data_IF_466991010923
#
_entry.id   IF_466991010923
#
_cell.length_a   1.000
_cell.length_b   1.000
_cell.length_c   1.000
_cell.angle_alpha   90.00
_cell.angle_beta   90.00
_cell.angle_gamma   90.00
#
_symmetry.space_group_name_H-M   'P 1'
#
loop_
_entity.id
_entity.type
_entity.pdbx_description
1 polymer ?
#
# COMPACT_ATOMS: atom_id res chain seq x y z
N UNK A 1 75.59 -21.46 -25.23
CA UNK A 1 75.07 -20.47 -23.78
C UNK A 1 73.84 -21.07 -23.70
N UNK A 2 74.30 -22.07 -22.32
CA UNK A 2 73.51 -21.61 -21.26
C UNK A 2 73.00 -20.78 -20.74
N UNK A 3 71.49 -21.52 -19.70
CA UNK A 3 71.31 -22.20 -18.46
C UNK A 3 70.03 -22.42 -18.04
N UNK A 4 69.90 -23.34 -18.26
CA UNK A 4 69.30 -23.77 -16.67
C UNK A 4 69.25 -23.53 -15.18
N UNK A 5 68.12 -23.55 -14.57
CA UNK A 5 67.49 -24.80 -14.29
C UNK A 5 66.19 -24.83 -12.99
N UNK A 6 64.93 -25.95 -13.77
CA UNK A 6 64.19 -26.07 -12.39
C UNK A 6 64.76 -26.01 -11.39
N UNK A 7 63.48 -25.50 -10.26
CA UNK A 7 63.43 -26.76 -8.90
C UNK A 7 62.07 -25.90 -7.76
N UNK A 8 61.89 -26.75 -7.31
CA UNK A 8 60.15 -27.33 -6.63
C UNK A 8 60.80 -26.53 -4.93
N UNK A 9 59.96 -26.61 -3.74
CA UNK A 9 59.46 -25.65 -2.79
C UNK A 9 60.39 -26.16 -0.80
N UNK A 10 59.99 -25.06 -0.43
CA UNK A 10 60.77 -24.86 1.27
C UNK A 10 59.40 -24.67 2.02
N UNK A 11 59.71 -25.33 3.15
CA UNK A 11 58.42 -25.34 4.21
C UNK A 11 58.50 -23.73 5.20
N UNK A 12 57.45 -23.59 5.91
CA UNK A 12 56.82 -22.96 7.27
C UNK A 12 58.34 -22.31 8.27
N UNK A 13 58.34 -21.19 8.57
CA UNK A 13 58.03 -20.47 10.20
C UNK A 13 57.12 -19.73 10.61
N UNK A 14 56.35 -20.31 11.38
CA UNK A 14 55.56 -19.32 12.00
C UNK A 14 56.15 -18.66 13.36
N UNK A 15 56.50 -17.21 13.61
CA UNK A 15 56.60 -16.59 14.22
C UNK A 15 55.85 -15.90 15.24
N UNK A 16 55.64 -16.76 16.21
CA UNK A 16 54.99 -16.78 17.48
C UNK A 16 55.72 -15.72 18.32
N UNK A 17 56.21 -14.37 18.30
CA UNK A 17 56.86 -13.43 19.09
C UNK A 17 56.45 -11.80 19.15
N UNK A 18 55.56 -11.87 18.62
CA UNK A 18 54.69 -10.59 18.40
C UNK A 18 53.36 -10.01 18.74
N UNK A 19 52.07 -11.42 19.44
CA UNK A 19 51.29 -11.18 20.24
C UNK A 19 51.39 -11.31 21.77
N UNK A 20 52.41 -11.11 22.69
CA UNK A 20 52.31 -10.93 23.63
C UNK A 20 52.62 -9.34 24.43
N UNK A 21 53.03 -8.53 23.42
CA UNK A 21 53.35 -7.26 23.86
C UNK A 21 52.47 -6.12 23.78
N UNK A 22 51.39 -6.86 22.40
CA UNK A 22 49.69 -5.88 22.71
C UNK A 22 49.06 -5.73 23.12
N UNK A 23 48.84 -7.17 23.94
CA UNK A 23 48.11 -7.51 25.18
C UNK A 23 48.21 -6.51 26.67
N UNK A 24 49.20 -6.57 26.79
CA UNK A 24 49.54 -5.62 27.87
C UNK A 24 49.62 -4.36 27.83
N UNK A 25 49.22 -3.47 26.49
CA UNK A 25 49.57 -2.35 26.62
C UNK A 25 47.96 -1.50 26.65
N UNK A 26 46.89 -2.78 26.00
CA UNK A 26 45.74 -2.55 26.41
C UNK A 26 44.97 -2.83 27.99
N UNK A 27 45.80 -3.67 28.58
CA UNK A 27 44.94 -4.03 30.04
C UNK A 27 45.83 -2.40 30.87
N UNK A 28 46.75 -1.88 30.52
CA UNK A 28 47.07 -0.35 31.60
C UNK A 28 46.25 0.71 31.48
N UNK A 29 46.06 0.77 30.08
CA UNK A 29 45.03 1.69 29.42
C UNK A 29 43.40 1.43 30.33
N UNK A 30 43.25 0.06 30.51
CA UNK A 30 41.69 0.23 30.78
C UNK A 30 41.71 0.60 32.46
N UNK A 31 43.09 0.40 32.94
CA UNK A 31 42.59 0.69 34.38
C UNK A 31 43.34 1.93 35.08
N UNK A 32 43.80 2.71 33.76
CA UNK A 32 44.07 4.46 33.87
C UNK A 32 42.79 5.00 33.80
N UNK A 33 41.67 5.05 33.43
CA UNK A 33 40.87 5.59 33.78
C UNK A 33 39.64 4.95 34.51
N UNK A 34 39.81 4.10 34.86
CA UNK A 34 38.86 4.00 36.59
C UNK A 34 39.26 4.43 37.11
N UNK A 35 40.60 5.15 37.36
CA UNK A 35 40.98 5.71 38.78
C UNK A 35 41.00 7.53 38.79
N UNK A 36 40.53 8.01 37.75
CA UNK A 36 40.43 9.53 37.68
C UNK A 36 38.88 9.77 38.34
N UNK A 37 38.46 9.33 38.43
CA UNK A 37 36.51 9.45 38.62
C UNK A 37 36.05 9.34 40.16
N UNK A 38 36.96 8.99 41.18
CA UNK A 38 36.40 8.93 42.59
C UNK A 38 37.28 9.88 43.21
N UNK A 39 37.15 11.70 43.24
CA UNK A 39 37.10 11.48 44.22
C UNK A 39 35.38 12.97 44.06
N UNK A 40 34.15 12.90 44.23
CA UNK A 40 33.28 13.65 44.10
C UNK A 40 32.29 13.03 44.96
N UNK A 41 31.83 12.21 45.97
CA UNK A 41 30.90 11.35 45.82
C UNK A 41 30.05 12.56 47.47
N UNK A 42 30.68 12.93 47.76
CA UNK A 42 30.02 13.57 48.74
C UNK A 42 29.80 14.97 48.99
N UNK A 43 29.05 15.61 47.73
CA UNK A 43 28.91 16.55 47.74
C UNK A 43 27.25 16.50 46.92
N UNK A 44 27.12 15.54 46.91
CA UNK A 44 25.53 15.14 46.03
C UNK A 44 24.08 14.56 46.96
N UNK A 45 24.27 14.57 47.84
CA UNK A 45 23.62 14.52 49.10
C UNK A 45 23.19 14.94 50.00
N UNK A 46 22.28 16.81 49.80
CA UNK A 46 21.71 17.81 50.32
C UNK A 46 21.09 18.70 48.93
N UNK A 47 20.49 17.53 47.80
CA UNK A 47 19.75 18.24 46.65
C UNK A 47 18.84 17.51 46.46
N UNK A 48 18.17 16.47 46.79
CA UNK A 48 17.21 15.33 46.37
C UNK A 48 15.84 16.18 46.77
N UNK A 49 14.86 17.05 47.96
CA UNK A 49 13.89 17.25 48.26
C UNK A 49 13.60 18.41 47.34
N UNK A 50 14.31 19.27 46.40
CA UNK A 50 13.61 20.21 45.53
C UNK A 50 13.74 19.84 44.29
N UNK A 51 14.33 18.28 43.84
CA UNK A 51 14.05 17.77 42.36
C UNK A 51 12.75 17.27 42.20
N UNK A 52 12.16 16.17 43.38
CA UNK A 52 10.83 15.58 43.70
C UNK A 52 9.60 16.49 43.76
N UNK A 53 10.02 17.57 44.37
CA UNK A 53 8.99 18.74 44.56
C UNK A 53 8.65 19.36 43.09
N UNK A 54 9.59 19.51 42.39
CA UNK A 54 9.62 20.31 40.85
C UNK A 54 9.01 19.46 40.02
N UNK A 55 9.03 18.05 39.97
CA UNK A 55 9.08 17.06 39.47
C UNK A 55 7.62 16.63 39.32
N UNK A 56 6.92 17.14 41.01
CA UNK A 56 5.67 16.83 41.11
C UNK A 56 4.66 17.93 40.87
N UNK A 57 5.02 18.92 40.98
CA UNK A 57 4.14 20.02 40.68
C UNK A 57 4.30 20.44 38.89
N UNK A 58 5.39 19.67 38.37
CA UNK A 58 5.37 19.59 36.83
C UNK A 58 4.05 18.71 36.35
N UNK A 59 3.69 17.67 37.11
CA UNK A 59 2.83 16.71 37.03
C UNK A 59 1.65 16.80 37.40
N UNK A 60 1.13 17.68 38.48
CA UNK A 60 0.14 18.40 38.58
C UNK A 60 -0.53 19.25 38.32
N UNK A 61 0.30 20.29 37.71
CA UNK A 61 0.07 21.04 36.51
C UNK A 61 -0.14 20.55 35.03
N UNK A 62 -0.06 19.85 34.62
CA UNK A 62 -0.93 18.76 33.83
C UNK A 62 -1.90 18.07 34.05
N UNK A 63 -2.97 18.05 35.14
CA UNK A 63 -3.62 17.54 35.30
C UNK A 63 -5.20 18.33 35.61
N UNK A 64 -4.95 19.30 35.53
CA UNK A 64 -5.86 20.34 35.02
C UNK A 64 -6.27 21.32 34.11
N UNK A 65 -6.35 21.10 32.90
CA UNK A 65 -7.31 22.01 31.65
C UNK A 65 -8.10 20.54 30.94
N UNK A 66 -9.07 20.90 31.15
CA UNK A 66 -10.71 20.46 29.89
C UNK A 66 -10.21 21.32 28.95
N UNK A 67 -9.47 21.15 28.12
CA UNK A 67 -9.54 20.98 26.58
C UNK A 67 -9.70 19.57 26.05
N UNK A 68 -10.66 19.05 25.42
CA UNK A 68 -10.62 18.29 24.01
C UNK A 68 -9.30 18.52 23.38
N UNK A 69 -8.97 17.71 23.25
CA UNK A 69 -7.71 17.76 21.87
C UNK A 69 -8.53 17.90 20.55
N UNK A 70 -8.67 18.77 20.03
CA UNK A 70 -8.64 18.87 18.59
C UNK A 70 -7.83 17.82 17.86
N UNK A 71 -7.96 16.32 18.26
CA UNK A 71 -7.28 15.73 17.32
C UNK A 71 -7.09 15.98 15.96
N UNK A 72 -5.96 16.25 15.09
CA UNK A 72 -5.92 16.50 13.79
C UNK A 72 -6.01 15.20 13.13
N UNK A 73 -7.18 14.37 13.68
CA UNK A 73 -7.28 13.00 12.81
C UNK A 73 -7.01 12.74 11.45
N UNK A 74 -5.78 12.02 11.18
CA UNK A 74 -5.89 11.71 10.22
C UNK A 74 -6.29 11.78 8.91
N UNK A 75 -6.10 12.43 7.67
CA UNK A 75 -6.76 12.58 6.59
C UNK A 75 -6.99 11.02 5.93
N UNK A 76 -8.12 10.12 5.96
CA UNK A 76 -8.37 8.71 5.47
C UNK A 76 -8.62 8.93 4.05
N UNK A 77 -8.00 8.31 3.07
CA UNK A 77 -8.10 8.28 1.56
C UNK A 77 -8.45 6.41 0.52
N UNK A 78 -8.82 6.90 0.02
CA UNK A 78 -9.28 5.28 -0.58
C UNK A 78 -8.22 5.02 -2.17
N UNK A 79 -7.93 4.50 -1.75
CA UNK A 79 -6.88 3.85 -2.80
C UNK A 79 -7.79 2.39 -3.59
N UNK A 80 -8.17 2.88 -4.95
CA UNK A 80 -9.18 1.76 -5.57
C UNK A 80 -8.66 0.60 -6.31
N UNK A 81 -8.17 -0.24 -5.69
CA UNK A 81 -8.03 -1.59 -6.10
C UNK A 81 -9.64 -2.22 -7.43
N UNK A 82 -9.44 -2.23 -8.59
CA UNK A 82 -10.33 -2.65 -9.22
C UNK A 82 -10.54 -4.36 -8.77
N UNK A 83 -12.48 -4.45 -8.83
CA UNK A 83 -12.78 -5.42 -8.45
C UNK A 83 -12.92 -6.16 -7.03
N UNK A 84 -12.59 -5.07 -5.79
CA UNK A 84 -12.06 -5.33 -4.78
C UNK A 84 -13.44 -4.44 -3.88
N UNK A 85 -14.55 -4.44 -4.82
CA UNK A 85 -15.95 -3.58 -3.92
C UNK A 85 -15.63 -1.73 -4.18
N UNK A 86 -14.46 -1.53 -4.93
CA UNK A 86 -14.29 0.21 -5.13
C UNK A 86 -15.28 1.05 -4.95
N UNK A 87 -16.28 0.51 -6.26
CA UNK A 87 -17.79 1.63 -6.69
C UNK A 87 -18.72 1.97 -5.30
N UNK A 88 -18.91 0.40 -4.09
CA UNK A 88 -19.42 0.56 -3.37
C UNK A 88 -19.04 1.71 -2.06
N UNK A 89 -17.63 1.65 -1.97
CA UNK A 89 -17.27 2.45 -1.31
C UNK A 89 -16.93 4.00 -1.64
N UNK A 90 -17.04 4.22 -2.75
CA UNK A 90 -16.96 5.27 -3.47
C UNK A 90 -18.66 6.36 -3.58
N UNK A 91 -19.26 5.37 -3.84
CA UNK A 91 -20.69 5.80 -3.57
C UNK A 91 -21.25 5.95 -2.22
N UNK A 92 -20.93 4.91 -1.33
CA UNK A 92 -21.18 5.64 0.08
C UNK A 92 -20.53 6.90 0.62
N UNK A 93 -18.88 6.67 0.50
CA UNK A 93 -18.33 7.93 0.75
C UNK A 93 -19.19 9.50 -0.13
N UNK A 94 -19.21 9.26 -1.35
CA UNK A 94 -19.64 10.35 -1.70
C UNK A 94 -21.38 10.91 -1.44
N UNK A 95 -21.85 9.93 -1.16
CA UNK A 95 -23.19 10.53 -0.62
C UNK A 95 -22.86 11.54 1.02
N UNK A 96 -21.83 10.87 1.40
CA UNK A 96 -21.41 11.68 2.91
C UNK A 96 -20.72 12.67 2.57
N UNK A 97 -20.35 13.51 1.25
CA UNK A 97 -19.41 14.42 0.60
C UNK A 97 -18.21 14.25 0.85
N UNK A 98 -17.80 13.06 0.60
CA UNK A 98 -16.51 12.54 0.95
C UNK A 98 -15.82 12.03 -0.53
N UNK A 99 -14.52 12.68 -1.18
CA UNK A 99 -14.24 12.87 -2.47
C UNK A 99 -13.17 11.45 -2.64
N UNK A 100 -13.34 10.19 -2.29
CA UNK A 100 -12.26 8.82 -2.39
C UNK A 100 -12.47 8.58 -3.97
N UNK A 101 -11.31 8.16 -3.93
CA UNK A 101 -11.33 7.34 -5.06
C UNK A 101 -11.69 7.94 -6.44
N UNK A 102 -12.81 7.80 -7.82
CA UNK A 102 -12.65 8.54 -8.63
C UNK A 102 -13.92 9.57 -8.50
N UNK A 103 -14.16 10.00 -7.34
CA UNK A 103 -14.77 11.41 -7.36
C UNK A 103 -13.57 12.05 -6.77
N UNK A 104 -12.11 11.52 -6.05
CA UNK A 104 -10.79 12.35 -6.66
C UNK A 104 -11.04 12.91 -7.55
N UNK A 105 -10.75 12.35 -8.51
CA UNK A 105 -10.71 12.63 -9.75
C UNK A 105 -11.26 13.47 -10.56
N UNK A 106 -12.37 13.89 -10.33
CA UNK A 106 -13.55 14.50 -10.66
C UNK A 106 -14.56 14.04 -11.45
N UNK A 107 -14.82 12.48 -11.06
CA UNK A 107 -15.24 11.58 -11.54
C UNK A 107 -15.22 11.30 -13.18
N UNK A 108 -13.84 11.71 -13.86
CA UNK A 108 -14.20 11.75 -15.49
C UNK A 108 -13.69 10.58 -15.66
N UNK A 109 -14.95 9.70 -16.71
CA UNK A 109 -14.72 8.51 -16.81
C UNK A 109 -14.30 8.81 -18.57
N UNK A 110 -13.84 7.24 -18.88
CA UNK A 110 -13.09 6.99 -20.20
C UNK A 110 -13.74 7.90 -21.12
N UNK A 111 -15.27 8.40 -21.19
CA UNK A 111 -16.02 9.10 -22.15
C UNK A 111 -16.50 10.49 -21.87
N UNK A 112 -15.59 11.24 -20.59
CA UNK A 112 -15.68 12.57 -20.55
C UNK A 112 -17.33 12.93 -19.75
N UNK A 113 -17.60 12.06 -19.28
CA UNK A 113 -18.66 12.18 -18.22
C UNK A 113 -18.72 12.28 -16.78
N UNK A 114 -19.20 12.95 -16.22
CA UNK A 114 -19.24 12.95 -15.09
C UNK A 114 -19.95 11.46 -14.38
N UNK A 115 -19.32 10.37 -13.88
CA UNK A 115 -19.75 9.05 -13.75
C UNK A 115 -20.98 9.19 -12.37
N UNK A 116 -21.27 9.97 -11.78
CA UNK A 116 -22.16 10.14 -10.54
C UNK A 116 -22.55 11.50 -10.13
N UNK A 117 -23.33 11.54 -10.53
CA UNK A 117 -24.13 12.88 -10.02
C UNK A 117 -24.06 13.35 -8.74
N UNK A 118 -23.60 12.44 -7.92
CA UNK A 118 -23.61 12.57 -6.39
C UNK A 118 -22.00 12.79 -6.24
N UNK A 119 -20.86 13.14 -7.09
CA UNK A 119 -19.63 13.28 -6.25
C UNK A 119 -19.33 14.77 -5.77
N UNK A 120 -19.04 14.91 -4.49
CA UNK A 120 -18.73 16.11 -3.91
C UNK A 120 -18.27 17.08 -4.90
N UNK A 121 -18.40 18.27 -5.33
CA UNK A 121 -18.01 19.57 -5.73
C UNK A 121 -16.57 19.32 -5.35
N UNK A 122 -15.33 19.29 -5.96
CA UNK A 122 -14.43 19.54 -5.77
C UNK A 122 -13.81 20.69 -6.13
N UNK A 123 -13.19 21.80 -5.41
CA UNK A 123 -12.88 23.29 -6.42
C UNK A 123 -11.48 23.01 -6.53
N UNK A 124 -11.28 22.26 -8.00
CA UNK A 124 -10.10 21.82 -8.77
C UNK A 124 -10.02 23.15 -9.41
N UNK A 125 -9.07 24.17 -9.23
CA UNK A 125 -9.28 25.18 -10.07
C UNK A 125 -8.32 24.83 -11.06
N UNK A 126 -7.55 23.57 -11.07
CA UNK A 126 -6.52 23.52 -12.33
C UNK A 126 -6.59 21.89 -12.90
N UNK A 127 -7.70 21.92 -13.49
CA UNK A 127 -8.17 20.20 -14.42
C UNK A 127 -7.68 21.01 -15.48
N UNK A 128 -7.08 21.65 -15.55
CA UNK A 128 -6.23 22.36 -17.16
C UNK A 128 -5.06 21.43 -16.98
N UNK A 129 -4.62 20.91 -16.25
CA UNK A 129 -3.06 20.24 -16.00
C UNK A 129 -3.34 18.30 -16.18
N UNK A 130 -4.76 18.01 -16.29
CA UNK A 130 -5.08 17.08 -15.98
C UNK A 130 -4.99 16.36 -17.76
N UNK A 131 -4.72 15.30 -17.54
CA UNK A 131 -4.31 14.69 -19.03
C UNK A 131 -5.48 14.89 -19.78
N UNK A 132 -5.75 15.37 -20.86
CA UNK A 132 -7.44 15.71 -21.81
C UNK A 132 -7.33 14.12 -22.75
N UNK A 133 -6.31 13.13 -22.84
CA UNK A 133 -6.67 11.90 -23.39
C UNK A 133 -7.23 11.15 -23.24
N UNK A 134 -8.20 10.64 -23.61
CA UNK A 134 -9.35 9.58 -23.49
C UNK A 134 -8.60 8.22 -23.07
N UNK A 135 -7.14 7.87 -22.92
CA UNK A 135 -6.25 6.83 -22.71
C UNK A 135 -6.67 7.05 -21.53
N UNK A 136 -6.75 7.42 -20.89
CA UNK A 136 -6.52 8.21 -18.81
C UNK A 136 -7.47 7.81 -18.01
N UNK A 137 -8.88 7.27 -18.40
CA UNK A 137 -9.88 7.40 -17.33
C UNK A 137 -9.75 6.09 -16.15
N UNK A 138 -9.75 6.22 -15.21
CA UNK A 138 -9.79 4.78 -14.63
C UNK A 138 -8.34 5.69 -13.46
N UNK A 139 -7.75 6.81 -13.42
CA UNK A 139 -6.78 6.97 -12.97
C UNK A 139 -6.74 6.75 -11.15
N UNK A 140 -7.70 6.64 -10.66
CA UNK A 140 -7.89 5.99 -9.83
C UNK A 140 -7.34 4.43 -9.42
N UNK A 141 -7.38 4.10 -10.19
CA UNK A 141 -7.57 2.13 -10.87
C UNK A 141 -5.69 2.48 -10.69
N UNK A 142 -4.85 3.24 -10.61
CA UNK A 142 -3.29 3.12 -10.52
C UNK A 142 -2.54 3.12 -9.09
N UNK A 143 -1.76 2.38 -8.75
CA UNK A 143 -0.85 2.78 -8.19
C UNK A 143 -0.20 4.29 -7.58
N UNK A 144 0.04 4.83 -6.30
CA UNK A 144 0.43 6.30 -6.22
C UNK A 144 2.02 6.50 -6.97
N UNK A 145 2.52 5.26 -6.69
CA UNK A 145 4.14 5.46 -7.21
C UNK A 145 3.46 5.16 -9.20
N UNK A 146 3.24 5.16 -9.80
CA UNK A 146 2.45 5.57 -11.10
C UNK A 146 1.83 6.27 -11.21
N UNK A 147 1.43 7.30 -10.93
CA UNK A 147 1.11 8.54 -10.65
C UNK A 147 2.05 9.83 -10.84
N UNK A 148 2.62 9.46 -10.17
CA UNK A 148 4.21 10.44 -9.48
C UNK A 148 5.04 10.44 -10.73
N UNK A 149 5.37 8.99 -11.12
CA UNK A 149 6.60 8.84 -12.12
C UNK A 149 6.02 9.71 -13.44
N UNK A 150 4.66 9.95 -13.81
CA UNK A 150 4.58 10.00 -15.35
C UNK A 150 4.80 11.96 -15.54
N UNK A 151 5.15 12.46 -14.43
CA UNK A 151 5.72 13.77 -14.83
C UNK A 151 4.81 14.78 -14.97
N UNK A 152 3.29 13.73 -14.95
CA UNK A 152 2.26 14.98 -15.21
C UNK A 152 2.22 16.14 -14.40
N UNK A 153 2.21 17.26 -14.88
CA UNK A 153 2.19 18.59 -13.58
C UNK A 153 1.13 18.26 -12.20
N UNK A 154 1.18 17.07 -12.23
CA UNK A 154 0.47 16.85 -11.09
C UNK A 154 0.90 17.19 -9.52
N UNK A 155 -0.01 18.05 -8.63
CA UNK A 155 0.54 17.97 -7.37
C UNK A 155 1.21 17.09 -6.95
N UNK A 156 2.75 16.95 -5.61
CA UNK A 156 3.22 16.19 -4.97
C UNK A 156 2.50 15.38 -4.15
N UNK A 157 0.80 15.70 -3.81
CA UNK A 157 0.29 14.60 -3.94
C UNK A 157 -1.35 14.67 -4.66
N UNK A 158 -1.40 13.21 -5.34
CA UNK A 158 -2.03 13.09 -6.13
C UNK A 158 -3.57 12.80 -5.88
N UNK A 159 -3.54 12.74 -4.08
CA UNK A 159 -4.77 12.89 -3.91
C UNK A 159 -5.06 14.06 -2.33
N UNK A 160 -4.07 15.15 -3.06
CA UNK A 160 -4.08 16.25 -2.30
C UNK A 160 -5.43 16.86 -2.84
N UNK A 161 -6.33 17.33 -1.71
CA UNK A 161 -7.60 17.59 -1.74
C UNK A 161 -7.39 19.53 -1.59
N UNK A 162 -6.79 19.64 -1.74
CA UNK A 162 -5.92 21.44 -2.02
C UNK A 162 -5.40 21.74 -2.46
N UNK A 163 -5.74 22.95 -3.99
CA UNK A 163 -4.91 23.45 -4.87
C UNK A 163 -4.05 24.47 -4.31
N UNK A 164 -3.30 24.40 -3.21
CA UNK A 164 -2.14 24.96 -2.32
C UNK A 164 -3.08 26.17 -1.33
N UNK A 165 -4.32 25.52 -1.84
CA UNK A 165 -5.51 26.54 -0.55
C UNK A 165 -5.54 26.80 0.27
N UNK A 166 -5.19 25.01 1.46
CA UNK A 166 -4.62 25.19 2.64
C UNK A 166 -3.31 24.21 2.45
N UNK A 167 -2.78 25.34 2.37
CA UNK A 167 -1.43 24.50 2.75
C UNK A 167 -1.25 24.68 4.55
N UNK A 168 -2.77 24.79 5.47
CA UNK A 168 -3.20 24.97 6.77
C UNK A 168 -3.55 23.71 7.08
N UNK A 169 -4.43 22.42 5.71
CA UNK A 169 -4.28 21.05 6.12
C UNK A 169 -3.20 20.31 6.51
N UNK A 170 -2.48 20.57 7.69
CA UNK A 170 -1.21 19.46 8.03
C UNK A 170 -1.44 17.92 8.05
N UNK A 171 -2.34 17.68 8.46
CA UNK A 171 -3.19 16.15 8.52
C UNK A 171 -2.41 14.81 8.01
N UNK A 172 -1.40 14.12 8.83
CA UNK A 172 -1.26 12.97 8.23
C UNK A 172 -2.27 12.55 7.51
N UNK A 173 -2.03 11.86 6.01
CA UNK A 173 -3.10 10.69 5.09
C UNK A 173 -2.72 9.71 5.66
N UNK A 174 -3.49 8.76 5.95
CA UNK A 174 -3.71 7.41 5.78
C UNK A 174 -4.46 6.77 4.61
N UNK A 175 -3.58 5.73 3.91
CA UNK A 175 -4.46 5.15 3.17
C UNK A 175 -5.23 4.08 3.45
N UNK A 176 -5.78 3.42 2.82
CA UNK A 176 -6.38 2.37 3.06
C UNK A 176 -7.35 1.53 1.41
N UNK A 177 -6.64 0.31 1.36
CA UNK A 177 -6.98 -0.33 0.55
C UNK A 177 -8.05 -1.45 0.92
N UNK A 178 -8.79 -1.97 -0.07
CA UNK A 178 -9.40 -3.45 -0.38
C UNK A 178 -8.62 -4.51 -0.94
N UNK A 179 -7.95 -5.82 -0.31
CA UNK A 179 -7.30 -6.92 -1.10
C UNK A 179 -8.83 -8.15 -0.98
N UNK A 180 -8.27 -8.92 -2.39
CA UNK A 180 -9.33 -9.76 -2.25
C UNK A 180 -8.66 -10.81 -2.78
N UNK A 181 -8.92 -12.36 -2.81
CA UNK A 181 -7.93 -13.51 -3.23
C UNK A 181 -8.15 -13.28 -4.41
N UNK A 182 -6.79 -13.31 -4.84
CA UNK A 182 -6.44 -13.11 -6.74
C UNK A 182 -7.51 -13.95 -8.24
N UNK A 183 -7.53 -15.31 -7.39
CA UNK A 183 -8.66 -16.21 -7.94
C UNK A 183 -9.83 -15.45 -8.37
N UNK A 184 -10.59 -14.87 -7.06
CA UNK A 184 -12.07 -14.58 -7.14
C UNK A 184 -11.97 -13.21 -7.80
N UNK A 185 -10.94 -12.15 -7.69
CA UNK A 185 -10.91 -11.22 -8.38
C UNK A 185 -10.83 -11.43 -9.93
N UNK A 186 -9.98 -12.37 -10.17
CA UNK A 186 -10.04 -12.65 -11.87
C UNK A 186 -11.11 -13.00 -12.39
N UNK A 187 -11.88 -14.05 -11.47
CA UNK A 187 -13.29 -14.50 -11.97
C UNK A 187 -14.28 -13.14 -11.72
N UNK A 188 -14.19 -12.35 -10.96
CA UNK A 188 -14.80 -11.05 -10.96
C UNK A 188 -14.78 -10.01 -12.34
N UNK A 189 -13.41 -9.93 -12.47
CA UNK A 189 -13.28 -9.19 -13.83
C UNK A 189 -13.40 -9.75 -14.93
N UNK A 190 -13.43 -11.53 -15.31
CA UNK A 190 -13.88 -11.83 -16.64
C UNK A 190 -15.58 -11.17 -16.33
N UNK A 191 -16.33 -11.54 -15.51
CA UNK A 191 -17.18 -11.19 -15.60
C UNK A 191 -17.75 -9.50 -15.58
N UNK A 192 -16.66 -8.62 -15.11
CA UNK A 192 -16.99 -7.65 -15.42
C UNK A 192 -16.57 -7.02 -17.30
N UNK A 193 -15.82 -7.24 -17.57
CA UNK A 193 -15.14 -7.37 -18.97
C UNK A 193 -16.38 -7.93 -20.08
N UNK A 194 -16.93 -8.97 -19.39
CA UNK A 194 -18.03 -9.70 -20.34
C UNK A 194 -19.09 -8.70 -20.37
N UNK A 195 -19.49 -7.75 -19.68
CA UNK A 195 -20.68 -7.50 -19.98
C UNK A 195 -20.52 -6.16 -20.93
N UNK A 196 -19.44 -5.94 -21.22
CA UNK A 196 -19.43 -4.20 -22.26
C UNK A 196 -17.98 -4.31 -23.14
N UNK A 197 -17.18 -5.20 -23.03
CA UNK A 197 -15.95 -5.66 -23.86
C UNK A 197 -15.37 -7.03 -24.50
N UNK A 198 -15.78 -8.01 -24.07
CA UNK A 198 -15.78 -9.36 -24.60
C UNK A 198 -16.45 -9.46 -25.91
N UNK A 199 -16.29 -9.21 -27.39
CA UNK A 199 -16.93 -9.44 -27.99
C UNK A 199 -17.47 -10.89 -28.14
N UNK A 200 -18.83 -11.18 -28.11
CA UNK A 200 -19.54 -12.52 -28.38
C UNK A 200 -19.49 -13.26 -26.71
N UNK A 201 -19.24 -12.57 -25.46
CA UNK A 201 -19.28 -12.96 -23.94
C UNK A 201 -20.78 -13.62 -23.92
N UNK A 202 -22.00 -12.84 -24.72
CA UNK A 202 -23.37 -13.50 -24.65
C UNK A 202 -23.37 -14.77 -24.77
N UNK A 203 -23.56 -15.87 -24.25
CA UNK A 203 -24.15 -17.18 -24.34
C UNK A 203 -22.33 -18.00 -24.08
N UNK A 204 -21.83 -16.99 -23.49
CA UNK A 204 -20.35 -17.20 -23.11
C UNK A 204 -19.73 -17.02 -21.43
N UNK A 205 -20.86 -16.30 -21.21
CA UNK A 205 -20.43 -15.56 -19.65
C UNK A 205 -20.26 -16.62 -18.67
N UNK A 206 -20.71 -17.88 -18.87
CA UNK A 206 -20.31 -19.09 -17.75
C UNK A 206 -20.09 -20.22 -18.50
N UNK A 207 -19.06 -19.95 -19.46
CA UNK A 207 -18.00 -21.20 -20.11
C UNK A 207 -16.49 -21.20 -19.59
N UNK A 208 -16.33 -22.05 -18.83
CA UNK A 208 -15.30 -22.14 -18.20
C UNK A 208 -13.66 -22.32 -19.13
N UNK A 209 -14.54 -22.78 -20.41
CA UNK A 209 -13.29 -22.37 -21.19
C UNK A 209 -12.71 -21.56 -22.12
N UNK A 210 -14.07 -20.52 -22.09
CA UNK A 210 -14.56 -19.20 -23.00
C UNK A 210 -13.29 -17.96 -21.30
N UNK A 211 -13.61 -18.49 -20.14
CA UNK A 211 -13.18 -17.66 -19.13
C UNK A 211 -11.58 -17.62 -18.98
N UNK A 212 -10.84 -18.98 -18.88
CA UNK A 212 -9.69 -19.66 -19.04
C UNK A 212 -9.03 -19.04 -20.65
N UNK A 213 -9.41 -19.37 -21.79
CA UNK A 213 -8.95 -18.85 -23.07
C UNK A 213 -8.90 -17.00 -22.98
N UNK A 214 -9.99 -16.66 -22.03
CA UNK A 214 -10.16 -14.90 -21.94
C UNK A 214 -8.34 -14.23 -21.14
N UNK A 215 -8.64 -15.20 -19.97
CA UNK A 215 -7.89 -15.16 -18.66
C UNK A 215 -6.13 -15.24 -19.30
N UNK A 216 -5.67 -16.19 -19.51
CA UNK A 216 -4.78 -16.59 -20.68
C UNK A 216 -4.53 -15.46 -21.39
N UNK A 217 -5.12 -14.92 -22.21
CA UNK A 217 -4.78 -13.88 -23.05
C UNK A 217 -4.39 -12.70 -22.46
N UNK A 218 -5.39 -12.39 -21.65
CA UNK A 218 -5.06 -11.19 -20.94
C UNK A 218 -3.97 -10.41 -19.93
N UNK A 219 -3.54 -12.08 -19.56
CA UNK A 219 -2.85 -12.25 -18.12
C UNK A 219 -1.26 -12.18 -18.95
N UNK A 220 -1.20 -12.78 -20.12
CA UNK A 220 -0.06 -13.24 -20.66
C UNK A 220 -0.21 -11.90 -21.51
N UNK A 221 -0.43 -10.89 -21.87
CA UNK A 221 -0.27 -9.22 -22.38
C UNK A 221 0.55 -8.49 -21.25
N UNK A 222 -0.47 -8.75 -19.87
CA UNK A 222 0.34 -8.56 -18.70
C UNK A 222 1.69 -8.40 -18.06
N UNK A 223 1.72 -9.67 -18.27
CA UNK A 223 3.30 -10.09 -18.18
C UNK A 223 4.33 -9.43 -19.13
N UNK A 224 3.99 -9.27 -20.50
CA UNK A 224 4.74 -8.50 -21.54
C UNK A 224 4.62 -7.16 -21.92
N UNK A 225 4.04 -6.39 -20.97
CA UNK A 225 3.71 -5.10 -20.94
C UNK A 225 3.46 -4.03 -20.47
N UNK A 226 3.76 -2.66 -20.52
CA UNK A 226 3.75 -2.32 -19.02
C UNK A 226 2.38 -2.09 -18.67
N UNK A 227 2.00 -2.19 -16.95
CA UNK A 227 1.18 -1.36 -15.87
C UNK A 227 0.13 -0.93 -16.75
N UNK A 228 -0.16 -0.21 -17.97
CA UNK A 228 -0.73 1.27 -18.09
C UNK A 228 -2.09 0.37 -19.23
N UNK A 229 -2.14 -0.72 -19.23
CA UNK A 229 -3.21 -1.02 -20.10
C UNK A 229 -4.65 -1.57 -19.28
N UNK A 230 -5.42 -1.72 -19.84
CA UNK A 230 -6.84 -2.24 -19.49
C UNK A 230 -7.34 -1.36 -18.34
N UNK A 231 -6.77 0.01 -18.31
CA UNK A 231 -7.47 1.02 -17.31
C UNK A 231 -7.18 0.68 -15.63
N UNK A 232 -5.40 -0.31 -15.79
CA UNK A 232 -5.19 -0.65 -14.68
C UNK A 232 -5.68 -1.91 -13.77
N UNK A 233 -6.65 -2.92 -14.44
CA UNK A 233 -7.80 -3.90 -13.58
C UNK A 233 -6.65 -5.32 -13.58
N UNK A 234 -5.27 -4.94 -14.30
CA UNK A 234 -4.88 -6.56 -13.99
C UNK A 234 -3.27 -5.90 -13.25
N UNK A 235 -3.39 -4.77 -12.74
CA UNK A 235 -2.11 -3.92 -11.80
C UNK A 235 -2.00 -5.28 -10.76
N UNK A 236 -1.16 -5.83 -9.85
CA UNK A 236 -1.31 -6.82 -8.89
C UNK A 236 -1.62 -5.57 -7.29
N UNK A 237 -2.23 -6.41 -6.87
CA UNK A 237 -2.48 -5.62 -5.67
C UNK A 237 -1.44 -5.13 -4.25
N UNK A 238 -0.42 -5.80 -4.63
CA UNK A 238 0.92 -5.61 -4.10
C UNK A 238 1.43 -3.96 -4.08
N UNK A 239 1.05 -3.65 -5.47
CA UNK A 239 1.97 -2.27 -6.35
C UNK A 239 0.71 -1.51 -5.28
N UNK A 240 -0.50 -1.61 -5.33
CA UNK A 240 -1.09 -0.21 -4.02
C UNK A 240 -0.66 -0.06 -3.01
N UNK A 241 -0.13 -1.53 -2.51
CA UNK A 241 0.14 -1.28 -0.60
C UNK A 241 1.64 -1.06 -0.42
N UNK A 242 2.88 -0.64 -1.31
CA UNK A 242 3.94 -0.39 -0.89
C UNK A 242 4.49 0.29 -2.25
N UNK A 243 5.58 1.16 -1.78
CA UNK A 243 6.57 1.57 -2.76
C UNK A 243 7.21 0.50 -3.63
N UNK A 244 7.77 0.87 -4.56
CA UNK A 244 9.04 0.69 -5.32
C UNK A 244 10.36 -0.27 -4.63
N UNK A 245 10.46 0.63 -3.87
CA UNK A 245 11.31 0.19 -2.43
C UNK A 245 11.26 -0.60 -1.75
N UNK A 246 10.19 -1.41 -1.68
CA UNK A 246 9.61 -2.53 -0.67
C UNK A 246 8.73 -1.46 0.88
N UNK A 247 8.84 -0.46 0.83
CA UNK A 247 8.25 0.41 1.79
C UNK A 247 7.02 0.20 1.82
N UNK A 248 6.25 -0.19 2.95
CA UNK A 248 4.67 0.10 2.87
C UNK A 248 3.95 1.29 3.25
N UNK A 249 3.48 1.74 2.47
CA UNK A 249 2.70 3.07 1.89
C UNK A 249 1.52 3.01 2.53
N UNK A 250 0.64 1.52 2.34
CA UNK A 250 -0.96 1.86 2.45
C UNK A 250 -1.05 1.31 4.47
N UNK A 251 -1.83 2.14 5.26
CA UNK A 251 -1.87 1.86 6.58
C UNK A 251 -2.89 0.76 6.67
N UNK A 252 -4.19 0.74 5.82
CA UNK A 252 -5.08 0.14 6.70
C UNK A 252 -5.26 -1.08 5.28
N UNK A 253 -5.42 -2.28 5.32
CA UNK A 253 -5.63 -3.20 4.28
C UNK A 253 -7.02 -3.94 4.68
N UNK A 254 -7.95 -3.80 4.37
CA UNK A 254 -9.38 -4.33 4.60
C UNK A 254 -9.29 -5.66 3.59
N UNK A 255 -9.97 -7.06 3.52
CA UNK A 255 -10.70 -7.84 3.15
C UNK A 255 -11.92 -8.35 2.44
N UNK A 256 -11.96 -8.32 1.15
CA UNK A 256 -13.09 -8.04 0.58
C UNK A 256 -14.05 -8.93 1.03
N UNK A 257 -13.55 -10.21 1.47
CA UNK A 257 -14.38 -11.26 1.98
C UNK A 257 -14.88 -10.99 3.08
N UNK A 258 -14.71 -10.11 3.93
CA UNK A 258 -14.83 -9.19 5.20
C UNK A 258 -15.02 -8.11 5.13
N UNK A 259 -15.76 -7.40 3.99
CA UNK A 259 -15.31 -6.20 3.65
C UNK A 259 -16.58 -5.15 4.69
N UNK A 260 -17.90 -5.64 5.02
CA UNK A 260 -18.76 -4.95 5.57
C UNK A 260 -18.46 -4.66 7.17
N UNK A 261 -17.38 -6.26 7.76
CA UNK A 261 -17.15 -5.71 8.97
C UNK A 261 -15.82 -5.09 8.85
N UNK A 262 -14.93 -5.47 8.31
CA UNK A 262 -13.86 -4.56 8.74
C UNK A 262 -13.54 -2.93 7.91
N UNK A 263 -14.65 -2.45 6.85
CA UNK A 263 -15.25 -1.21 6.66
C UNK A 263 -15.51 -0.31 7.50
N UNK A 264 -16.58 -1.48 8.62
CA UNK A 264 -17.53 -0.75 9.67
C UNK A 264 -16.06 -0.32 11.06
N UNK A 265 -15.39 -1.07 11.02
CA UNK A 265 -14.53 -0.67 12.22
C UNK A 265 -13.63 0.32 11.85
N UNK A 266 -13.01 -0.16 10.33
CA UNK A 266 -12.19 1.69 9.80
C UNK A 266 -12.96 2.57 10.02
N UNK A 267 -14.00 3.11 9.84
CA UNK A 267 -14.84 4.25 9.54
C UNK A 267 -15.01 4.28 10.94
N UNK A 268 -15.58 3.50 12.10
CA UNK A 268 -15.19 3.76 13.46
C UNK A 268 -14.48 4.31 14.36
N UNK A 269 -13.17 3.59 13.66
CA UNK A 269 -11.78 3.92 14.08
C UNK A 269 -11.28 5.41 13.12
N UNK A 270 -11.68 6.02 12.66
CA UNK A 270 -11.66 7.66 12.09
C UNK A 270 -13.24 8.10 12.82
N UNK A 271 -13.89 7.82 13.12
CA UNK A 271 -15.25 8.46 13.21
C UNK A 271 -15.82 9.31 12.05
N UNK A 272 -16.13 8.33 11.29
CA UNK A 272 -16.78 8.40 10.02
C UNK A 272 -17.79 7.86 9.82
N UNK A 273 -19.20 8.59 9.97
CA UNK A 273 -20.52 8.22 9.85
C UNK A 273 -20.79 7.95 8.16
N UNK A 274 -19.94 6.57 7.68
CA UNK A 274 -20.27 5.73 6.63
C UNK A 274 -20.30 4.41 6.67
N UNK A 275 -21.56 3.96 6.21
CA UNK A 275 -21.86 2.47 6.09
C UNK A 275 -22.28 1.85 4.75
N UNK A 276 -21.77 0.87 4.52
CA UNK A 276 -21.84 -0.03 2.94
C UNK A 276 -23.23 -0.53 2.78
N UNK A 277 -23.44 -0.72 4.16
CA UNK A 277 -25.00 -1.26 4.25
C UNK A 277 -26.01 -0.56 3.65
N UNK A 278 -26.30 0.41 3.89
CA UNK A 278 -26.91 1.73 3.36
C UNK A 278 -27.35 1.25 1.56
N UNK A 279 -25.79 1.21 1.15
CA UNK A 279 -25.81 0.85 -0.58
C UNK A 279 -27.31 -0.04 -1.03
N UNK A 280 -27.41 -0.96 -0.30
CA UNK A 280 -28.30 -2.16 -0.98
C UNK A 280 -27.32 -2.69 -1.58
N UNK A 281 -27.65 -4.37 -1.67
CA UNK A 281 -27.35 -5.12 -2.52
C UNK A 281 -26.58 -5.28 -2.92
N UNK A 282 -24.40 -5.53 -2.85
CA UNK A 282 -23.52 -5.82 -3.84
C UNK A 282 -23.97 -6.40 -5.08
N UNK A 283 -23.72 -5.19 -6.03
CA UNK A 283 -23.73 -5.99 -7.77
C UNK A 283 -23.57 -7.51 -7.68
N UNK A 284 -24.35 -8.28 -7.53
CA UNK A 284 -24.54 -9.77 -7.84
C UNK A 284 -24.22 -10.06 -9.22
N UNK A 285 -23.47 -10.00 -10.00
CA UNK A 285 -23.82 -10.74 -11.40
C UNK A 285 -25.45 -11.30 -11.35
N UNK A 286 -26.07 -11.15 -12.03
CA UNK A 286 -27.28 -11.76 -11.84
C UNK A 286 -26.87 -13.00 -13.09
N UNK A 287 -26.88 -14.49 -12.49
CA UNK A 287 -26.44 -15.04 -13.66
C UNK A 287 -24.88 -15.54 -13.96
N UNK A 288 -24.07 -15.30 -12.91
CA UNK A 288 -22.94 -15.96 -12.69
C UNK A 288 -22.54 -16.84 -11.85
N UNK A 289 -22.18 -18.44 -12.59
CA UNK A 289 -21.95 -19.62 -12.06
C UNK A 289 -20.82 -19.80 -12.10
N UNK A 290 -19.77 -19.13 -12.47
CA UNK A 290 -17.90 -19.40 -12.46
C UNK A 290 -17.81 -19.33 -10.90
N UNK A 291 -16.49 -19.76 -10.55
CA UNK A 291 -15.45 -19.79 -9.51
C UNK A 291 -14.14 -20.19 -9.81
N UNK A 292 -13.67 -19.63 -8.50
CA UNK A 292 -12.06 -20.05 -9.18
C UNK A 292 -11.52 -21.83 -9.28
N UNK A 293 -12.76 -22.16 -8.53
CA UNK A 293 -12.63 -23.55 -9.16
C UNK A 293 -12.59 -24.01 -10.62
N UNK A 294 -12.90 -23.43 -11.62
CA UNK A 294 -13.30 -23.53 -12.60
C UNK A 294 -12.09 -22.92 -13.59
N UNK A 295 -11.21 -22.13 -13.16
CA UNK A 295 -9.67 -22.27 -13.68
C UNK A 295 -9.10 -23.43 -14.00
N UNK A 296 -8.26 -23.49 -15.25
CA UNK A 296 -7.36 -24.51 -15.94
C UNK A 296 -6.11 -24.55 -14.88
N UNK A 297 -5.77 -26.03 -15.54
CA UNK A 297 -4.13 -25.67 -14.46
C UNK A 297 -3.25 -24.74 -15.22
N UNK A 298 -3.07 -24.23 -16.75
CA UNK A 298 -3.04 -23.48 -17.24
C UNK A 298 -2.61 -21.79 -16.99
N UNK A 299 -4.27 -21.53 -16.60
CA UNK A 299 -4.71 -20.30 -15.91
C UNK A 299 -4.37 -19.97 -14.60
N UNK A 300 -4.17 -20.86 -13.93
CA UNK A 300 -3.73 -21.17 -12.50
C UNK A 300 -2.70 -20.75 -12.63
N UNK A 301 -1.38 -21.45 -13.09
CA UNK A 301 -0.46 -21.52 -12.99
C UNK A 301 -0.52 -20.06 -13.56
N UNK A 302 -0.50 -19.21 -14.37
CA UNK A 302 -0.25 -17.68 -14.81
C UNK A 302 -0.63 -16.62 -13.77
N UNK A 303 -1.74 -17.07 -13.35
CA UNK A 303 -2.33 -16.35 -12.09
C UNK A 303 -1.39 -16.69 -10.87
N UNK A 304 -1.16 -17.59 -10.43
CA UNK A 304 -0.38 -17.65 -9.48
C UNK A 304 1.04 -17.10 -9.24
N UNK A 305 1.73 -17.53 -10.84
CA UNK A 305 2.84 -16.28 -11.21
C UNK A 305 2.63 -15.25 -10.97
N UNK A 306 1.90 -14.65 -11.73
CA UNK A 306 1.66 -12.86 -11.71
C UNK A 306 1.26 -12.34 -10.31
N UNK A 307 0.41 -12.62 -9.76
CA UNK A 307 0.26 -11.99 -8.74
C UNK A 307 0.39 -12.94 -7.61
N UNK A 308 1.54 -13.63 -7.65
CA UNK A 308 2.58 -14.58 -6.09
C UNK A 308 2.61 -13.37 -5.04
N UNK A 309 3.11 -12.44 -5.39
CA UNK A 309 3.02 -11.31 -3.96
C UNK A 309 1.56 -10.61 -3.59
N UNK A 310 0.48 -10.87 -4.23
CA UNK A 310 -0.54 -10.63 -3.67
C UNK A 310 -1.28 -11.82 -3.24
N UNK A 311 -0.80 -13.06 -3.25
CA UNK A 311 -1.42 -14.44 -2.59
C UNK A 311 -0.82 -14.05 -0.98
N UNK A 312 0.76 -13.80 -1.18
CA UNK A 312 1.25 -13.42 0.20
C UNK A 312 0.65 -12.65 1.19
N UNK A 313 0.69 -11.33 0.10
CA UNK A 313 -0.04 -10.30 1.16
C UNK A 313 -1.34 -10.52 1.69
N UNK A 314 -2.22 -10.99 1.20
CA UNK A 314 -3.30 -11.44 1.64
C UNK A 314 -3.23 -13.07 2.29
N UNK A 315 -2.03 -13.83 2.40
CA UNK A 315 -1.68 -14.76 3.51
C UNK A 315 -3.32 -15.91 2.53
N UNK A 316 -3.73 -15.81 0.91
CA UNK A 316 -4.76 -16.71 0.62
C UNK A 316 -3.95 -18.11 -0.12
N UNK A 317 -4.46 -19.04 0.01
CA UNK A 317 -4.05 -20.42 0.07
C UNK A 317 -3.44 -20.69 -1.50
N UNK A 318 -2.68 -20.65 -1.87
CA UNK A 318 -2.50 -21.13 -3.57
C UNK A 318 -3.22 -22.67 -3.97
N UNK A 319 -3.75 -22.98 -4.38
CA UNK A 319 -4.66 -24.07 -4.99
C UNK A 319 -3.66 -25.41 -5.17
N UNK A 320 -3.83 -26.52 -4.52
CA UNK A 320 -2.86 -27.70 -5.07
C UNK A 320 -2.41 -27.70 -6.62
N UNK A 321 -1.49 -28.53 -7.29
CA UNK A 321 -1.36 -28.89 -8.42
C UNK A 321 -1.96 -29.78 -8.58
N UNK A 322 -2.78 -29.63 -9.90
CA UNK A 322 -3.66 -30.90 -9.99
C UNK A 322 -3.18 -32.18 -11.11
#
# INVERSE_FOLDING_TARGET
MSCFLRCRPSKKRRNKKRLRSVAMLMVLLVLYDVAILIPNVHRFLSGNDTIASAKQQQLEQFAGTTSSPLYNKARLEFLHIPKNGGTSIEVAAAQKGIPWGACHFNGVHESGRRRWGICPHLNITDTASWPKKQSMAGLWHYPLQFLVKFNWNLPSDPYDNNNGASKCDTSEVHYFVVIRNPYDRMVSEFYHRCKSEIKNCRGNENNPKFMNRFMVKKLSVAMNSDYFHDGGHFIPQHDFVFHANGTKLVRHILRFENLNGDFDALMEEYSLNISLKEQGRMRITTGANLTASDFLPKTRQIIEEYFAKDFVLGNYMIMPPH
#
